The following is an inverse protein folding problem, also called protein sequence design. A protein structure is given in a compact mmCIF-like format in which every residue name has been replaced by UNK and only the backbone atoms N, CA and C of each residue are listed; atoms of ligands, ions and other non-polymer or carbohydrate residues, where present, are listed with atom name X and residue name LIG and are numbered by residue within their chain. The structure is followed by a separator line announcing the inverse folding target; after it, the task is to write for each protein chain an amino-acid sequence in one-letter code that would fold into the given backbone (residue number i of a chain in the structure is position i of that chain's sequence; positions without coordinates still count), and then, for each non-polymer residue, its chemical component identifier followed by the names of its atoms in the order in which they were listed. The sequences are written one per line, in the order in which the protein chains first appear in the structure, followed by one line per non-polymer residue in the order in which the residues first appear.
data_IF_034598291056
#
_entry.id   IF_034598291056
#
_cell.length_a   1.000
_cell.length_b   1.000
_cell.length_c   1.000
_cell.angle_alpha   90.00
_cell.angle_beta   90.00
_cell.angle_gamma   90.00
#
_symmetry.space_group_name_H-M   'P 1'
#
loop_
_entity.id
_entity.type
_entity.pdbx_description
1 polymer ?
#
# COMPACT_ATOMS: atom_id res chain seq x y z
N UNK A 1 25.30 -39.18 -44.30
CA UNK A 1 24.03 -38.34 -44.19
C UNK A 1 24.94 -37.09 -43.49
N UNK A 2 24.31 -35.69 -43.42
CA UNK A 2 25.24 -34.62 -43.42
C UNK A 2 26.07 -34.61 -41.42
N UNK A 3 27.56 -34.20 -41.56
CA UNK A 3 28.00 -33.24 -41.98
C UNK A 3 27.72 -31.35 -41.11
N UNK A 4 28.76 -30.74 -40.84
CA UNK A 4 29.54 -29.23 -40.31
C UNK A 4 28.07 -28.93 -39.47
N UNK A 5 28.32 -27.71 -38.31
CA UNK A 5 29.66 -26.66 -38.26
C UNK A 5 28.64 -25.63 -37.37
N UNK A 6 28.97 -24.77 -36.73
CA UNK A 6 30.61 -24.82 -35.65
C UNK A 6 30.66 -23.60 -34.74
N UNK A 7 31.82 -23.36 -33.84
CA UNK A 7 32.20 -22.43 -33.29
C UNK A 7 31.76 -21.06 -32.59
N UNK A 8 32.23 -20.89 -31.58
CA UNK A 8 32.58 -19.05 -31.14
C UNK A 8 31.91 -18.42 -30.03
N UNK A 9 32.33 -18.48 -29.19
CA UNK A 9 32.86 -16.94 -28.39
C UNK A 9 31.66 -15.57 -28.89
N UNK A 10 31.09 -14.81 -27.96
CA UNK A 10 32.48 -13.78 -27.07
C UNK A 10 31.46 -13.57 -25.74
N UNK A 11 32.64 -13.39 -25.09
CA UNK A 11 32.59 -12.33 -23.80
C UNK A 11 32.27 -10.56 -23.64
N UNK A 12 31.43 -10.18 -22.69
CA UNK A 12 31.48 -8.80 -22.82
C UNK A 12 30.52 -8.29 -21.31
N UNK A 13 31.66 -8.09 -20.60
CA UNK A 13 32.02 -6.84 -19.28
C UNK A 13 31.73 -5.32 -19.93
N UNK A 14 31.18 -4.32 -20.32
CA UNK A 14 31.75 -3.25 -20.13
C UNK A 14 30.47 -1.95 -19.42
N UNK A 15 31.03 -1.52 -18.58
CA UNK A 15 30.67 -0.05 -18.26
C UNK A 15 29.16 0.74 -18.24
N UNK A 16 29.03 1.31 -17.42
CA UNK A 16 28.00 2.60 -17.30
C UNK A 16 28.38 3.82 -18.42
N UNK A 17 28.14 4.59 -19.08
CA UNK A 17 28.09 5.80 -19.78
C UNK A 17 26.94 6.23 -18.92
N UNK A 18 27.18 7.66 -18.69
CA UNK A 18 26.61 9.06 -18.42
C UNK A 18 26.25 9.76 -19.39
N UNK A 19 24.79 10.16 -19.81
CA UNK A 19 24.62 11.69 -20.97
C UNK A 19 23.85 12.33 -19.69
N UNK A 20 24.47 13.37 -19.37
CA UNK A 20 23.59 14.56 -19.47
C UNK A 20 22.85 15.12 -20.46
N UNK A 21 21.68 15.28 -20.26
CA UNK A 21 21.41 16.32 -21.54
C UNK A 21 20.00 16.75 -20.74
N UNK A 22 20.21 18.06 -20.34
CA UNK A 22 19.06 19.22 -20.26
C UNK A 22 17.88 19.75 -21.56
N UNK A 23 16.28 18.77 -21.40
CA UNK A 23 15.80 19.55 -22.36
C UNK A 23 14.47 19.70 -20.96
N UNK A 24 14.17 21.12 -20.73
CA UNK A 24 12.97 21.37 -20.21
C UNK A 24 11.73 20.86 -21.53
N UNK A 25 11.14 19.99 -21.05
CA UNK A 25 9.39 20.62 -21.78
C UNK A 25 8.65 20.08 -21.20
N UNK A 26 7.48 20.98 -21.00
CA UNK A 26 6.14 21.10 -20.06
C UNK A 26 5.27 19.82 -20.65
N UNK A 27 5.20 19.02 -19.34
CA UNK A 27 3.71 18.12 -19.27
C UNK A 27 3.67 17.44 -18.21
N UNK A 28 2.85 16.62 -18.04
CA UNK A 28 2.52 15.73 -17.14
C UNK A 28 2.95 14.33 -16.99
N UNK A 29 3.17 13.53 -15.66
CA UNK A 29 3.99 12.65 -15.47
C UNK A 29 3.42 11.96 -14.35
N UNK A 30 1.73 12.34 -14.06
CA UNK A 30 1.15 11.11 -13.19
C UNK A 30 0.66 10.11 -13.79
N UNK A 31 0.85 9.24 -14.10
CA UNK A 31 0.51 7.57 -14.38
C UNK A 31 1.52 6.28 -14.26
N UNK A 32 2.67 6.64 -14.11
CA UNK A 32 3.72 4.95 -14.28
C UNK A 32 3.49 4.61 -12.85
N UNK A 33 3.42 5.08 -11.33
CA UNK A 33 3.97 4.36 -10.66
C UNK A 33 2.32 3.33 -10.47
N UNK A 34 1.13 3.57 -10.65
CA UNK A 34 0.07 3.00 -10.66
C UNK A 34 0.34 1.44 -11.30
N UNK A 35 0.76 1.32 -12.46
CA UNK A 35 0.60 -0.14 -13.45
C UNK A 35 1.48 -0.96 -12.94
N UNK A 36 2.37 -0.36 -12.02
CA UNK A 36 3.87 -1.75 -11.99
C UNK A 36 3.03 -2.58 -10.20
N UNK A 37 1.98 -1.85 -9.61
CA UNK A 37 1.58 -2.66 -8.38
C UNK A 37 0.33 -3.11 -8.30
N UNK A 38 -0.25 -3.35 -10.11
CA UNK A 38 -1.52 -4.05 -10.12
C UNK A 38 -1.21 -5.71 -10.38
N UNK A 39 0.18 -5.89 -10.79
CA UNK A 39 0.61 -7.14 -11.08
C UNK A 39 1.23 -8.23 -10.07
N UNK A 40 1.72 -7.80 -8.48
CA UNK A 40 2.03 -8.30 -7.79
C UNK A 40 1.03 -8.19 -6.41
N UNK A 41 -0.31 -8.09 -6.32
CA UNK A 41 -1.59 -8.46 -5.47
C UNK A 41 -2.93 -9.04 -6.50
N UNK A 42 -2.33 -9.69 -7.51
CA UNK A 42 -3.51 -11.09 -7.76
C UNK A 42 -4.41 -11.97 -6.90
N UNK A 43 -5.95 -12.07 -6.99
CA UNK A 43 -6.88 -11.38 -6.62
C UNK A 43 -7.13 -11.97 -5.30
N UNK A 44 -8.84 -11.69 -5.18
CA UNK A 44 -9.99 -12.30 -4.57
C UNK A 44 -10.13 -11.75 -3.22
N UNK A 45 -9.96 -10.78 -2.66
CA UNK A 45 -10.28 -9.54 -1.32
C UNK A 45 -10.65 -8.33 -2.50
N UNK A 46 -12.22 -8.70 -2.76
CA UNK A 46 -13.20 -7.84 -3.34
C UNK A 46 -12.75 -6.19 -3.57
N UNK A 47 -11.97 -5.86 -5.02
CA UNK A 47 -11.58 -4.96 -4.62
C UNK A 47 -12.63 -3.40 -4.99
N UNK A 48 -13.79 -3.68 -4.97
CA UNK A 48 -14.42 -2.48 -4.62
C UNK A 48 -14.95 -2.11 -3.83
N UNK A 49 -14.89 -3.39 -2.71
CA UNK A 49 -14.89 -2.96 -0.94
C UNK A 49 -13.83 -2.12 -0.45
N UNK A 50 -12.55 -2.36 -1.15
CA UNK A 50 -11.24 -1.75 -0.51
C UNK A 50 -11.46 -0.48 -1.03
N UNK A 51 -11.83 -0.08 -2.16
CA UNK A 51 -11.92 1.25 -2.67
C UNK A 51 -13.07 1.63 -1.84
N UNK A 52 -13.91 1.40 -1.85
CA UNK A 52 -15.17 2.23 -0.73
C UNK A 52 -15.09 2.17 0.55
N UNK A 53 -14.03 1.60 1.13
CA UNK A 53 -13.51 1.80 2.71
C UNK A 53 -12.86 2.51 2.85
N UNK A 54 -11.71 2.30 1.20
CA UNK A 54 -10.57 3.97 1.33
C UNK A 54 -11.38 5.24 0.95
N UNK A 55 -12.42 5.57 0.25
CA UNK A 55 -13.43 6.30 0.44
C UNK A 55 -13.90 6.99 1.70
N UNK A 56 -14.51 5.87 2.05
CA UNK A 56 -15.20 6.20 3.24
C UNK A 56 -14.36 6.83 4.70
N UNK A 57 -13.05 6.23 4.37
CA UNK A 57 -12.08 6.99 5.87
C UNK A 57 -11.65 8.10 4.79
N UNK A 58 -11.35 8.72 3.70
CA UNK A 58 -11.19 9.67 3.13
C UNK A 58 -12.43 10.98 3.74
N UNK A 59 -13.20 10.53 3.33
CA UNK A 59 -14.47 11.45 3.20
C UNK A 59 -14.36 11.86 4.80
N UNK A 60 -14.50 10.66 6.04
CA UNK A 60 -14.42 10.93 7.10
C UNK A 60 -13.13 11.80 7.35
N UNK A 61 -12.15 11.82 7.27
CA UNK A 61 -10.90 12.27 7.15
C UNK A 61 -11.09 13.65 7.17
N UNK A 62 -11.00 13.99 5.99
CA UNK A 62 -11.78 15.19 5.26
C UNK A 62 -13.04 16.48 5.69
N UNK A 63 -13.66 15.56 6.11
CA UNK A 63 -15.43 15.93 6.38
C UNK A 63 -15.56 16.12 7.36
N UNK A 64 -14.93 15.83 9.05
CA UNK A 64 -15.07 16.06 10.04
C UNK A 64 -13.64 16.89 11.00
N UNK A 65 -14.01 17.84 10.86
CA UNK A 65 -13.39 18.81 11.85
C UNK A 65 -12.78 18.61 12.94
N UNK A 66 -13.62 17.97 14.05
CA UNK A 66 -13.32 18.19 15.36
C UNK A 66 -12.37 16.71 15.16
N UNK A 67 -11.37 16.47 15.12
CA UNK A 67 -9.90 15.66 15.84
C UNK A 67 -10.42 14.49 16.10
N UNK A 68 -11.43 14.55 17.37
CA UNK A 68 -11.62 13.35 18.15
C UNK A 68 -12.72 12.44 17.68
N UNK A 69 -13.91 13.31 16.91
CA UNK A 69 -14.77 12.25 16.20
C UNK A 69 -14.20 12.04 15.19
N UNK A 70 -13.57 12.67 14.19
CA UNK A 70 -12.79 11.98 13.38
C UNK A 70 -11.95 10.60 13.65
N UNK A 71 -10.91 11.16 14.57
CA UNK A 71 -10.27 9.75 15.32
C UNK A 71 -11.55 8.37 15.53
N UNK A 72 -12.14 8.66 16.43
CA UNK A 72 -13.04 7.86 16.32
C UNK A 72 -14.14 6.83 15.59
N UNK A 73 -14.33 7.82 14.69
CA UNK A 73 -15.07 7.32 13.61
C UNK A 73 -14.24 6.39 12.77
N UNK A 74 -13.20 6.91 12.37
CA UNK A 74 -12.05 6.55 11.67
C UNK A 74 -11.83 5.10 12.16
N UNK A 75 -12.02 4.80 13.41
CA UNK A 75 -11.49 3.67 14.76
C UNK A 75 -12.59 2.86 14.56
N UNK A 76 -13.62 2.96 14.55
CA UNK A 76 -15.01 2.77 14.05
C UNK A 76 -15.33 1.47 12.79
N UNK A 77 -14.79 2.45 11.69
CA UNK A 77 -14.73 1.50 10.45
C UNK A 77 -13.38 0.51 10.24
N UNK A 78 -12.62 0.96 10.80
CA UNK A 78 -11.15 0.40 11.25
C UNK A 78 -11.03 -1.30 11.43
N UNK A 79 -12.08 -0.96 12.71
CA UNK A 79 -12.90 -2.19 13.93
C UNK A 79 -13.33 -3.11 12.76
N UNK A 80 -14.01 -2.68 12.48
CA UNK A 80 -15.25 -3.72 11.01
C UNK A 80 -14.46 -4.46 10.31
N UNK A 81 -13.60 -3.63 9.54
CA UNK A 81 -12.44 -3.89 8.47
C UNK A 81 -11.78 -5.40 8.94
N UNK A 82 -11.18 -5.11 9.99
CA UNK A 82 -10.14 -5.49 10.36
C UNK A 82 -10.30 -7.05 11.10
N UNK A 83 -11.75 -6.86 12.01
CA UNK A 83 -12.82 -7.96 12.50
C UNK A 83 -13.90 -8.60 11.38
N UNK A 84 -13.60 -8.08 10.60
CA UNK A 84 -14.71 -8.88 9.38
C UNK A 84 -13.56 -9.65 8.17
N UNK A 85 -12.54 -9.34 8.01
CA UNK A 85 -11.31 -9.41 6.82
C UNK A 85 -10.39 -10.90 7.25
N UNK A 86 -10.37 -11.56 6.33
CA UNK A 86 -9.73 -12.89 6.30
C UNK A 86 -8.13 -12.79 6.56
N UNK A 87 -7.54 -11.24 5.79
CA UNK A 87 -6.11 -10.98 6.05
C UNK A 87 -6.00 -9.69 6.96
N UNK A 88 -6.44 -8.97 8.36
CA UNK A 88 -5.86 -8.04 8.20
C UNK A 88 -4.74 -7.38 8.12
N UNK A 89 -3.77 -7.86 8.18
CA UNK A 89 -2.17 -7.48 7.71
C UNK A 89 -1.88 -7.29 6.01
N UNK A 90 -2.54 -7.62 5.19
CA UNK A 90 -2.54 -7.50 3.67
C UNK A 90 -3.67 -6.54 3.64
N UNK A 91 -5.13 -6.25 4.35
CA UNK A 91 -6.02 -5.61 4.08
C UNK A 91 -5.11 -3.97 4.59
N UNK A 92 -4.54 -3.99 5.68
CA UNK A 92 -4.46 -2.82 6.01
C UNK A 92 -3.08 -2.26 5.33
N UNK A 93 -2.35 -3.19 4.82
CA UNK A 93 -1.28 -2.51 3.66
C UNK A 93 -1.58 -2.01 2.26
N UNK A 94 -2.79 -2.31 2.15
CA UNK A 94 -3.58 -1.87 0.93
C UNK A 94 -4.04 -0.63 1.17
N UNK A 95 -5.04 -0.43 2.62
CA UNK A 95 -5.80 0.67 2.80
C UNK A 95 -4.43 1.68 2.85
N UNK A 96 -3.50 1.60 3.69
CA UNK A 96 -2.34 2.63 3.81
C UNK A 96 -1.66 3.06 2.85
N UNK A 97 -1.50 2.18 1.48
CA UNK A 97 -1.02 2.59 0.31
C UNK A 97 -2.10 3.45 -0.29
N UNK A 98 -3.29 3.36 -0.29
CA UNK A 98 -4.17 4.14 -1.08
C UNK A 98 -4.93 5.22 -0.14
N UNK A 99 -4.43 5.89 0.92
CA UNK A 99 -4.19 6.79 1.42
C UNK A 99 -3.94 7.88 1.09
N UNK A 100 -4.28 9.07 0.98
CA UNK A 100 -4.30 10.49 -0.24
C UNK A 100 -3.06 11.19 0.26
N UNK A 101 -2.65 10.51 1.96
CA UNK A 101 -1.12 11.31 2.37
C UNK A 101 0.25 10.43 2.48
N UNK A 102 -0.04 8.86 1.59
CA UNK A 102 1.32 8.21 1.72
C UNK A 102 2.62 8.43 1.69
N UNK A 103 2.73 9.26 1.01
CA UNK A 103 4.13 9.56 1.16
C UNK A 103 4.40 10.96 1.79
N UNK A 104 3.84 11.48 2.37
CA UNK A 104 4.24 12.47 3.60
C UNK A 104 5.05 11.49 4.63
N UNK A 105 3.94 10.13 5.29
CA UNK A 105 5.40 9.87 6.15
C UNK A 105 4.14 10.24 7.35
N UNK A 106 3.60 10.96 7.81
CA UNK A 106 3.61 11.78 9.08
C UNK A 106 2.53 11.05 9.71
N UNK A 107 2.80 10.70 11.18
CA UNK A 107 1.97 9.80 12.00
C UNK A 107 0.37 10.65 12.59
N UNK A 108 0.70 11.88 11.75
CA UNK A 108 -0.88 13.22 12.04
C UNK A 108 -1.60 12.50 11.06
N UNK A 109 -1.02 11.86 9.89
CA UNK A 109 -2.12 11.95 8.31
C UNK A 109 -2.66 10.46 8.71
N UNK A 110 -3.96 10.42 7.56
CA UNK A 110 -4.86 9.20 7.52
C UNK A 110 -4.05 7.98 7.18
N UNK A 111 -2.81 7.84 6.61
CA UNK A 111 -1.99 6.67 6.23
C UNK A 111 -1.24 6.50 7.35
N UNK A 112 -0.35 7.47 8.20
CA UNK A 112 0.01 7.29 9.62
C UNK A 112 -1.30 6.62 10.73
N UNK A 113 -2.81 7.41 10.61
CA UNK A 113 -3.45 6.64 11.67
C UNK A 113 -3.74 5.11 11.22
N UNK A 114 -3.88 4.55 10.33
CA UNK A 114 -4.49 3.48 9.98
C UNK A 114 -3.78 2.33 10.22
N UNK A 115 -2.19 2.64 10.38
CA UNK A 115 -0.99 1.41 10.77
C UNK A 115 -0.86 1.81 12.40
N UNK A 116 -1.07 2.86 13.00
CA UNK A 116 -1.26 2.97 14.23
C UNK A 116 -2.40 2.49 15.27
N UNK A 117 -3.46 2.52 14.27
CA UNK A 117 -4.59 1.85 14.61
C UNK A 117 -4.88 0.09 14.71
N UNK A 118 -3.80 -0.29 13.53
CA UNK A 118 -3.75 -1.72 13.57
C UNK A 118 -2.76 -2.25 14.04
N UNK A 119 -1.98 -1.47 14.71
CA UNK A 119 -0.88 -1.34 16.00
C UNK A 119 -1.66 -1.93 17.09
N UNK A 120 -2.53 -0.87 17.86
CA UNK A 120 -3.56 -1.20 18.67
C UNK A 120 -4.24 -2.48 18.35
N UNK A 121 -5.04 -2.52 17.73
CA UNK A 121 -6.02 -3.81 17.28
C UNK A 121 -5.56 -4.91 17.56
N UNK A 122 -4.27 -5.24 17.10
CA UNK A 122 -3.18 -6.43 17.40
C UNK A 122 -2.94 -6.19 18.53
N UNK A 123 -2.17 -5.31 19.46
CA UNK A 123 -2.32 -5.72 20.82
C UNK A 123 -3.64 -6.04 21.64
N UNK A 124 -4.47 -5.55 21.21
CA UNK A 124 -5.90 -6.20 22.07
C UNK A 124 -6.14 -7.63 21.95
N UNK A 125 -5.65 -7.84 21.06
CA UNK A 125 -6.22 -9.51 20.16
C UNK A 125 -5.18 -10.24 21.11
N UNK A 126 -3.78 -9.58 21.06
CA UNK A 126 -2.39 -10.56 21.60
C UNK A 126 -3.23 -10.53 23.19
N UNK A 127 -3.29 -9.29 23.94
CA UNK A 127 -4.00 -9.09 25.53
C UNK A 127 -4.84 -10.44 25.82
N UNK A 128 -6.06 -10.14 24.72
CA UNK A 128 -7.39 -11.33 24.79
C UNK A 128 -6.63 -12.59 25.42
N UNK A 129 -5.56 -12.93 24.22
CA UNK A 129 -5.33 -14.65 24.15
C UNK A 129 -4.66 -14.89 25.18
N UNK A 130 -3.83 -13.95 25.87
CA UNK A 130 -2.87 -14.54 27.21
C UNK A 130 -4.10 -14.64 28.23
N UNK A 131 -5.29 -13.13 28.39
CA UNK A 131 -6.12 -13.90 29.10
C UNK A 131 -6.93 -15.10 29.58
N UNK A 132 -7.19 -15.88 28.31
CA UNK A 132 -7.85 -16.88 27.90
C UNK A 132 -6.73 -18.49 28.19
N UNK A 133 -5.51 -18.21 28.37
CA UNK A 133 -4.39 -19.01 28.49
C UNK A 133 -4.29 -19.40 30.01
N UNK A 134 -4.59 -18.12 30.96
CA UNK A 134 -4.04 -18.11 32.31
C UNK A 134 -5.26 -18.60 33.59
#
# INVERSE_FOLDING_TARGET
MAENNCSRIRAGVFMRNAVMNEQLVDGEIEGDHQKELDEELQPQTNEGLVRMWVKLLKDIWIGEEKKAVKEELCQSVLNQIFDGCENPMKTTLVLHKLCPDYGTQKASSLAGFVLRHFEQWLQKRNEMMNCIES
#
